data_IF_883553390236
#
_entry.id   IF_883553390236
#
_cell.length_a   1.000
_cell.length_b   1.000
_cell.length_c   1.000
_cell.angle_alpha   90.00
_cell.angle_beta   90.00
_cell.angle_gamma   90.00
#
_symmetry.space_group_name_H-M   'P 1'
#
loop_
_entity.id
_entity.type
_entity.pdbx_description
1 polymer ?
#
# COMPACT_ATOMS: atom_id res chain seq x y z
N UNK A 1 8.21 -13.33 16.65
CA UNK A 1 7.92 -11.71 15.89
C UNK A 1 6.71 -11.49 16.04
N UNK A 2 6.20 -10.52 16.40
CA UNK A 2 4.97 -9.90 17.36
C UNK A 2 4.22 -8.90 16.51
N UNK A 3 2.68 -8.82 15.98
CA UNK A 3 1.86 -7.87 15.49
C UNK A 3 2.69 -6.38 16.37
N UNK A 4 2.95 -6.56 17.67
CA UNK A 4 2.96 -5.22 18.30
C UNK A 4 4.68 -4.76 18.07
N UNK A 5 5.38 -5.37 17.81
CA UNK A 5 6.54 -4.86 17.18
C UNK A 5 6.55 -3.75 15.88
N UNK A 6 5.96 -4.48 15.25
CA UNK A 6 5.37 -3.79 13.58
C UNK A 6 4.37 -2.19 14.07
N UNK A 7 3.51 -2.54 15.04
CA UNK A 7 2.76 -1.38 15.48
C UNK A 7 4.30 -0.36 16.31
N UNK A 8 4.81 -0.58 17.26
CA UNK A 8 6.29 0.30 17.64
C UNK A 8 6.77 1.00 16.38
N UNK A 9 7.01 -0.16 15.49
CA UNK A 9 7.99 0.36 13.95
C UNK A 9 7.05 1.56 13.49
N UNK A 10 5.92 1.44 13.13
CA UNK A 10 5.08 2.31 12.48
C UNK A 10 4.57 3.66 13.28
N UNK A 11 4.48 3.49 14.72
CA UNK A 11 4.49 4.65 15.57
C UNK A 11 6.31 5.68 15.12
N UNK A 12 7.09 4.46 15.20
CA UNK A 12 8.21 5.29 15.54
C UNK A 12 8.68 6.18 14.03
N UNK A 13 8.03 5.17 12.77
CA UNK A 13 8.57 6.10 11.14
C UNK A 13 7.16 7.25 11.16
N UNK A 14 6.21 7.10 11.41
CA UNK A 14 5.29 8.51 11.45
C UNK A 14 5.85 9.59 12.27
N UNK A 15 6.34 9.19 13.64
CA UNK A 15 6.77 10.55 14.28
C UNK A 15 8.50 10.98 13.84
N UNK A 16 9.07 9.92 13.44
CA UNK A 16 10.35 10.56 13.04
C UNK A 16 10.16 11.74 11.70
N UNK A 17 9.50 11.00 10.94
CA UNK A 17 8.72 11.83 9.43
C UNK A 17 8.29 13.15 9.81
N UNK A 18 7.87 13.19 10.64
CA UNK A 18 7.67 14.61 11.36
C UNK A 18 8.39 15.61 12.05
N UNK A 19 9.54 15.24 12.32
CA UNK A 19 10.41 16.17 12.51
C UNK A 19 11.60 16.21 12.29
N UNK A 20 11.59 17.10 11.64
CA UNK A 20 12.88 18.18 10.68
C UNK A 20 14.15 18.41 11.43
N UNK A 21 14.70 17.19 12.18
CA UNK A 21 15.77 17.53 13.06
C UNK A 21 17.08 16.31 12.32
N UNK A 22 18.07 16.83 12.01
CA UNK A 22 18.92 15.47 11.91
C UNK A 22 19.38 14.32 13.19
N UNK A 23 18.06 13.91 13.23
CA UNK A 23 17.84 13.29 14.65
C UNK A 23 18.93 11.52 14.08
N UNK A 24 19.47 10.53 14.73
CA UNK A 24 19.19 9.10 14.01
C UNK A 24 18.21 8.40 14.47
N UNK A 25 17.61 7.64 13.81
CA UNK A 25 16.93 6.83 14.28
C UNK A 25 17.47 5.98 15.12
N UNK A 26 16.90 5.81 16.46
CA UNK A 26 16.77 4.88 16.99
C UNK A 26 15.89 5.00 18.32
N UNK A 27 16.10 4.26 19.54
CA UNK A 27 15.05 3.97 20.49
C UNK A 27 14.68 5.34 21.22
N UNK A 28 15.63 5.89 21.16
CA UNK A 28 15.36 7.84 21.38
C UNK A 28 14.25 8.55 21.59
N UNK A 29 13.83 8.07 20.26
CA UNK A 29 12.62 8.85 19.30
C UNK A 29 11.27 8.21 19.89
N UNK A 30 11.38 6.88 20.80
CA UNK A 30 10.24 7.14 21.28
C UNK A 30 10.33 6.99 22.87
N UNK A 31 11.36 7.57 23.67
CA UNK A 31 11.65 8.15 24.87
C UNK A 31 9.97 8.79 25.13
N UNK A 32 9.81 10.03 24.28
CA UNK A 32 8.43 11.13 24.32
C UNK A 32 6.64 10.49 24.74
N UNK A 33 7.11 9.23 23.76
CA UNK A 33 5.59 8.71 23.30
C UNK A 33 5.23 7.17 23.91
N UNK A 34 4.29 7.38 24.91
CA UNK A 34 3.20 6.21 25.24
C UNK A 34 2.66 5.36 24.53
N UNK A 35 3.32 4.24 23.97
CA UNK A 35 2.50 3.09 23.42
C UNK A 35 1.61 2.57 23.90
N UNK A 36 0.42 2.67 23.87
CA UNK A 36 -0.56 1.67 24.76
C UNK A 36 -1.23 0.16 23.55
N UNK A 37 -0.71 -0.86 23.44
CA UNK A 37 -1.31 -1.98 22.96
C UNK A 37 -2.21 -3.00 23.40
N UNK A 38 -3.45 -3.14 23.33
CA UNK A 38 -3.96 -3.94 24.60
C UNK A 38 -4.08 -5.31 23.67
N UNK A 39 -3.67 -6.39 25.41
CA UNK A 39 -3.36 -7.63 24.85
C UNK A 39 -4.80 -8.12 24.55
N UNK A 40 -4.55 -8.94 23.45
CA UNK A 40 -5.73 -9.66 22.97
C UNK A 40 -6.00 -8.95 21.46
N UNK A 41 -6.04 -7.36 21.40
CA UNK A 41 -5.95 -6.93 20.20
C UNK A 41 -5.49 -7.49 19.07
N UNK A 42 -5.88 -7.20 17.59
CA UNK A 42 -5.40 -7.69 16.70
C UNK A 42 -3.83 -6.93 16.89
N UNK A 43 -3.64 -6.21 17.08
CA UNK A 43 -1.97 -5.64 17.40
C UNK A 43 -1.23 -6.30 18.20
N UNK A 44 -1.90 -7.21 19.64
CA UNK A 44 -0.52 -8.28 20.33
C UNK A 44 -1.93 -9.03 20.71
N UNK A 45 -1.93 -10.26 19.21
CA UNK A 45 -2.40 -10.98 19.47
C UNK A 45 -2.49 -12.55 20.09
N UNK A 46 -3.05 -13.49 21.11
CA UNK A 46 -2.65 -14.04 22.03
C UNK A 46 -2.06 -15.71 20.51
N UNK A 47 -1.09 -16.02 20.76
CA UNK A 47 -0.56 -17.38 20.52
C UNK A 47 -1.89 -18.68 20.31
N UNK A 48 -1.88 -19.21 19.43
CA UNK A 48 -2.12 -19.49 18.32
C UNK A 48 -1.56 -18.46 16.95
N UNK A 49 -2.43 -17.34 17.22
CA UNK A 49 -3.10 -16.52 16.21
C UNK A 49 -2.36 -16.26 15.28
N UNK A 50 -2.47 -16.27 13.96
CA UNK A 50 -2.04 -16.05 12.43
C UNK A 50 -1.26 -14.13 12.80
N UNK A 51 -0.04 -13.76 12.07
CA UNK A 51 0.51 -12.57 12.28
C UNK A 51 1.27 -12.22 10.90
N UNK A 52 0.99 -13.22 9.56
CA UNK A 52 1.84 -12.69 8.60
C UNK A 52 0.90 -11.58 8.21
N UNK A 53 1.06 -11.03 7.09
CA UNK A 53 1.08 -9.97 6.36
C UNK A 53 1.15 -8.70 7.05
N UNK A 54 1.60 -8.97 8.47
CA UNK A 54 1.16 -7.51 9.41
C UNK A 54 2.49 -6.52 9.05
N UNK A 55 3.56 -6.78 8.71
CA UNK A 55 4.30 -5.73 8.16
C UNK A 55 4.16 -5.11 6.57
N UNK A 56 3.12 -5.55 6.04
CA UNK A 56 2.85 -5.34 4.44
C UNK A 56 1.17 -4.67 4.06
N UNK A 57 0.71 -5.10 5.50
CA UNK A 57 -0.62 -4.84 5.27
C UNK A 57 -1.13 -3.90 6.88
N UNK A 58 -1.15 -4.42 7.96
CA UNK A 58 -1.45 -4.08 9.26
C UNK A 58 -0.65 -2.55 9.64
N UNK A 59 0.93 -2.89 9.04
CA UNK A 59 1.92 -1.33 9.50
C UNK A 59 1.23 -0.38 8.45
N UNK A 60 0.85 -0.19 7.37
CA UNK A 60 -0.11 0.55 6.00
C UNK A 60 -0.79 1.30 6.92
N UNK A 61 -1.83 0.04 7.55
CA UNK A 61 -2.96 0.46 8.24
C UNK A 61 -2.75 1.76 9.46
N UNK A 62 -1.68 1.13 10.40
CA UNK A 62 -1.80 1.65 11.29
C UNK A 62 -0.89 3.32 11.01
N UNK A 63 -0.34 3.33 10.31
CA UNK A 63 0.75 4.00 9.38
C UNK A 63 -0.50 5.66 9.01
N UNK A 64 -1.83 4.77 8.13
CA UNK A 64 -2.35 6.00 7.35
C UNK A 64 -3.35 6.88 9.01
N UNK A 65 -3.71 5.94 9.69
CA UNK A 65 -4.46 6.23 11.05
C UNK A 65 -4.49 6.93 11.41
N UNK A 66 -2.31 6.69 11.78
CA UNK A 66 -1.78 7.86 12.86
C UNK A 66 -1.25 9.30 12.25
N UNK A 67 -1.06 9.45 10.76
CA UNK A 67 -0.85 10.69 9.87
C UNK A 67 -2.32 11.23 10.11
N UNK A 68 -3.55 10.44 9.65
CA UNK A 68 -5.13 11.00 9.38
C UNK A 68 -5.33 11.04 10.88
N UNK A 69 -5.16 10.69 11.88
CA UNK A 69 -4.93 11.63 13.41
C UNK A 69 -4.86 12.84 13.57
N UNK A 70 -3.23 12.48 13.23
CA UNK A 70 -2.68 14.25 13.36
C UNK A 70 -3.35 15.21 12.79
N UNK A 71 -4.01 14.86 11.39
CA UNK A 71 -4.54 16.16 10.60
C UNK A 71 -3.21 16.05 9.82
N UNK A 72 -2.86 15.43 9.12
CA UNK A 72 -0.69 16.04 8.46
C UNK A 72 -1.06 15.35 6.99
N UNK A 73 -1.97 14.25 7.12
CA UNK A 73 -1.66 13.10 5.42
C UNK A 73 -2.97 12.74 5.37
N UNK A 74 -3.35 12.79 4.01
CA UNK A 74 -4.76 11.52 4.00
C UNK A 74 -4.29 10.05 3.61
N UNK A 75 -5.03 9.62 3.65
CA UNK A 75 -4.50 7.91 3.66
C UNK A 75 -3.73 7.68 2.17
N UNK A 76 -2.70 7.19 2.32
CA UNK A 76 -1.81 6.72 0.66
C UNK A 76 -2.27 5.06 0.47
N UNK A 77 -2.15 4.47 -0.52
CA UNK A 77 -2.72 3.35 -0.84
C UNK A 77 -2.81 2.02 -0.06
N UNK A 78 -2.18 2.53 1.42
CA UNK A 78 -2.59 1.66 2.50
C UNK A 78 -2.22 0.42 2.57
N UNK A 79 -1.29 -0.10 1.60
CA UNK A 79 -1.00 -1.53 1.21
C UNK A 79 0.12 -1.73 0.17
N UNK A 80 0.76 -2.96 0.57
CA UNK A 80 2.16 -2.73 -0.57
C UNK A 80 1.09 -3.75 -1.43
N UNK A 81 0.69 -4.53 -1.76
CA UNK A 81 -0.24 -5.23 -2.78
C UNK A 81 0.46 -6.58 -3.06
N UNK A 82 1.01 -7.37 -1.95
CA UNK A 82 1.82 -8.38 -1.73
C UNK A 82 1.58 -9.29 -2.94
N UNK A 83 2.45 -9.93 -4.05
CA UNK A 83 1.78 -10.49 -4.97
C UNK A 83 2.98 -11.16 -5.26
N UNK A 84 2.41 -12.77 -5.26
CA UNK A 84 3.00 -13.91 -5.30
C UNK A 84 3.06 -14.65 -6.28
N UNK A 85 3.72 -15.61 -6.91
CA UNK A 85 3.77 -16.65 -8.12
C UNK A 85 4.93 -17.77 -7.85
N UNK A 86 4.62 -18.64 -8.35
CA UNK A 86 5.08 -19.86 -8.43
C UNK A 86 4.91 -20.84 -8.95
N UNK A 87 5.98 -22.22 -9.40
CA UNK A 87 5.53 -23.52 -9.54
C UNK A 87 6.94 -24.08 -8.75
N UNK A 88 6.84 -25.08 -8.96
CA UNK A 88 7.93 -26.15 -8.31
C UNK A 88 9.38 -26.09 -8.96
N UNK A 89 9.43 -25.09 -9.79
CA UNK A 89 10.82 -24.71 -10.33
C UNK A 89 10.50 -23.18 -9.56
N UNK A 90 10.42 -21.98 -9.94
CA UNK A 90 9.96 -20.54 -9.70
C UNK A 90 9.30 -20.36 -8.34
N UNK A 91 9.82 -19.31 -7.72
CA UNK A 91 9.37 -18.34 -7.05
C UNK A 91 9.21 -17.24 -7.29
N UNK A 92 8.56 -16.23 -7.28
CA UNK A 92 8.19 -14.68 -7.21
C UNK A 92 7.77 -14.16 -6.30
N UNK A 93 8.04 -12.73 -5.69
CA UNK A 93 7.86 -12.23 -4.75
C UNK A 93 7.87 -10.53 -4.74
N UNK A 94 6.93 -9.77 -5.17
CA UNK A 94 6.82 -8.42 -4.91
C UNK A 94 5.66 -7.63 -4.13
N UNK A 95 6.21 -6.46 -4.31
CA UNK A 95 5.17 -5.28 -3.57
C UNK A 95 5.16 -4.58 -4.62
N UNK A 96 3.77 -3.98 -5.06
CA UNK A 96 3.33 -2.99 -5.86
C UNK A 96 3.10 -1.70 -5.04
N UNK A 97 3.45 -1.03 -6.25
CA UNK A 97 3.40 0.73 -5.84
C UNK A 97 2.33 1.21 -5.93
N UNK A 98 1.82 2.21 -5.25
CA UNK A 98 -0.08 3.04 -5.88
C UNK A 98 0.19 4.36 -5.65
N UNK A 99 -0.43 5.05 -4.88
CA UNK A 99 -0.99 5.90 -5.06
C UNK A 99 -0.64 6.91 -3.66
N UNK A 100 0.19 7.85 -3.37
CA UNK A 100 0.37 8.42 -1.79
C UNK A 100 -1.04 9.37 -1.50
N UNK A 101 -0.50 9.70 -0.15
CA UNK A 101 -1.81 10.89 0.09
C UNK A 101 -1.52 12.06 0.04
N UNK A 102 -2.44 12.92 -0.50
CA UNK A 102 -1.86 14.50 -0.19
C UNK A 102 -2.10 15.16 0.98
N UNK A 103 -1.19 15.61 1.09
CA UNK A 103 -0.63 16.30 2.47
C UNK A 103 -0.38 17.63 3.10
N UNK A 104 -0.19 18.17 4.07
CA UNK A 104 0.08 19.52 4.78
C UNK A 104 1.99 19.80 5.23
N UNK A 105 2.47 20.39 4.49
CA UNK A 105 3.87 20.96 4.41
C UNK A 105 3.99 21.63 5.74
N UNK A 106 3.03 22.51 5.92
CA UNK A 106 3.18 23.85 7.03
C UNK A 106 1.76 23.97 7.52
N UNK A 107 1.59 23.99 9.00
CA UNK A 107 0.41 24.80 8.91
C UNK A 107 0.76 25.85 9.61
N UNK A 108 -0.10 26.94 9.79
CA UNK A 108 -0.38 28.30 10.75
C UNK A 108 -0.49 28.34 12.01
N UNK A 109 -0.71 29.54 12.73
CA UNK A 109 -0.59 29.49 14.32
C UNK A 109 -1.66 29.26 14.53
N UNK A 110 -3.37 29.15 13.60
CA UNK A 110 -4.61 28.38 13.92
C UNK A 110 -4.55 27.64 13.53
N UNK A 111 -3.70 26.48 13.01
CA UNK A 111 -3.79 25.32 12.59
C UNK A 111 -4.25 25.05 11.31
N UNK A 112 -4.47 25.99 10.59
CA UNK A 112 -4.87 26.33 8.99
C UNK A 112 -3.78 25.40 8.02
N UNK A 113 -4.17 24.78 6.86
CA UNK A 113 -3.20 24.15 6.08
C UNK A 113 -2.35 25.96 5.09
N UNK A 114 -1.32 26.25 5.48
CA UNK A 114 -1.03 26.70 4.43
C UNK A 114 -0.45 26.36 3.18
N UNK A 115 0.35 25.60 3.36
CA UNK A 115 1.29 25.10 2.32
C UNK A 115 0.99 23.57 2.44
N UNK A 116 1.25 22.50 1.40
CA UNK A 116 0.58 21.21 1.31
C UNK A 116 1.37 20.96 -0.22
N UNK A 117 0.89 19.63 -0.82
CA UNK A 117 1.66 18.71 -1.50
C UNK A 117 0.42 17.85 -2.28
N UNK A 118 0.19 17.80 -3.38
CA UNK A 118 -0.04 16.46 -4.61
C UNK A 118 0.08 15.33 -3.73
N UNK A 119 -0.32 14.32 -3.68
CA UNK A 119 0.11 12.74 -3.56
C UNK A 119 0.77 12.49 -5.13
N UNK A 120 1.89 11.63 -4.88
CA UNK A 120 2.91 11.17 -6.18
C UNK A 120 1.45 10.01 -6.64
N UNK A 121 2.20 9.85 -7.92
CA UNK A 121 1.49 8.80 -8.87
C UNK A 121 2.35 7.13 -8.70
N UNK A 122 1.39 6.13 -8.25
CA UNK A 122 2.27 5.25 -8.19
C UNK A 122 4.11 4.64 -7.83
N UNK A 123 4.22 5.34 -6.27
CA UNK A 123 5.20 5.28 -5.69
C UNK A 123 4.90 3.95 -4.44
N UNK A 124 5.98 3.88 -3.87
CA UNK A 124 5.90 3.30 -2.82
C UNK A 124 5.88 4.15 -1.34
N UNK A 125 5.09 3.69 -0.61
CA UNK A 125 4.58 4.32 0.53
C UNK A 125 4.70 3.77 1.37
N UNK A 126 5.28 5.00 2.91
CA UNK A 126 5.41 4.42 4.21
C UNK A 126 6.43 3.27 4.21
N UNK A 127 5.79 1.94 4.93
CA UNK A 127 6.70 0.94 5.68
C UNK A 127 7.15 0.24 4.39
N UNK A 128 7.86 0.29 3.05
CA UNK A 128 7.50 -0.05 2.16
C UNK A 128 9.25 0.46 1.67
N UNK A 129 10.32 -0.07 1.76
CA UNK A 129 11.51 0.54 0.95
C UNK A 129 11.99 -0.47 -0.29
N UNK A 130 11.44 -1.35 -0.82
CA UNK A 130 11.65 -1.70 -2.21
C UNK A 130 11.55 -0.93 -3.40
N UNK A 131 12.23 -1.28 -4.12
CA UNK A 131 12.23 -0.74 -6.17
C UNK A 131 11.69 -1.80 -6.73
N UNK A 132 11.31 -1.32 -8.03
CA UNK A 132 10.44 -2.27 -8.66
C UNK A 132 11.52 -2.81 -9.33
N UNK A 133 11.27 -4.15 -9.67
CA UNK A 133 12.00 -4.99 -10.74
C UNK A 133 11.80 -5.06 -11.94
N UNK A 134 13.17 -4.53 -12.54
CA UNK A 134 12.88 -3.96 -14.48
C UNK A 134 12.29 -5.56 -14.85
N UNK A 135 11.45 -4.96 -15.79
CA UNK A 135 10.59 -6.02 -17.02
C UNK A 135 11.23 -6.77 -17.75
N UNK A 136 12.52 -6.57 -18.15
CA UNK A 136 13.48 -7.42 -18.71
C UNK A 136 13.79 -8.37 -17.96
N UNK A 137 14.31 -8.01 -16.40
CA UNK A 137 14.80 -8.78 -15.90
C UNK A 137 13.80 -9.62 -15.21
N UNK A 138 12.95 -9.52 -14.71
CA UNK A 138 11.56 -10.09 -14.59
C UNK A 138 11.11 -11.22 -15.41
N UNK A 139 10.89 -10.76 -16.97
CA UNK A 139 10.80 -12.17 -18.15
C UNK A 139 11.98 -13.07 -18.44
N UNK A 140 12.97 -12.51 -17.94
CA UNK A 140 14.30 -13.10 -18.30
C UNK A 140 14.36 -14.10 -17.02
N UNK A 141 14.28 -13.87 -15.92
CA UNK A 141 14.13 -15.04 -14.59
C UNK A 141 12.78 -15.57 -15.00
N UNK A 142 11.98 -15.36 -15.47
CA UNK A 142 11.01 -16.13 -15.27
C UNK A 142 9.80 -16.03 -16.09
N UNK A 143 9.08 -17.44 -16.29
CA UNK A 143 8.32 -17.38 -18.13
C UNK A 143 7.31 -16.45 -17.65
N UNK A 144 6.84 -15.73 -17.47
CA UNK A 144 6.10 -14.33 -17.48
C UNK A 144 6.12 -13.42 -18.66
N UNK A 145 5.20 -12.41 -18.80
CA UNK A 145 5.09 -10.86 -19.62
C UNK A 145 5.02 -10.28 -18.96
N UNK A 146 5.61 -8.78 -19.00
CA UNK A 146 4.62 -7.93 -17.93
C UNK A 146 4.24 -7.32 -19.28
N UNK A 147 2.84 -7.01 -19.52
CA UNK A 147 2.06 -6.85 -20.52
C UNK A 147 1.99 -5.24 -20.40
N UNK A 148 1.51 -4.66 -19.19
CA UNK A 148 1.83 -3.14 -18.93
C UNK A 148 1.58 -2.69 -17.07
N UNK A 149 2.62 -1.94 -17.27
CA UNK A 149 2.61 -1.06 -16.17
C UNK A 149 2.41 0.70 -15.96
N UNK A 150 0.83 1.14 -15.81
CA UNK A 150 0.49 1.98 -16.60
C UNK A 150 -0.22 2.65 -14.94
N UNK A 151 0.13 4.12 -15.22
CA UNK A 151 -0.88 5.01 -14.09
C UNK A 151 -2.07 4.40 -14.12
N UNK A 152 -3.01 4.83 -12.95
CA UNK A 152 -4.34 4.19 -12.91
C UNK A 152 -4.83 5.57 -12.71
N UNK A 153 -5.10 6.45 -13.66
CA UNK A 153 -5.66 8.08 -14.10
C UNK A 153 -6.47 8.38 -13.55
N UNK A 154 -6.89 9.01 -12.99
CA UNK A 154 -8.62 9.61 -11.91
C UNK A 154 -8.78 8.48 -10.78
N UNK A 155 -7.77 7.86 -10.30
CA UNK A 155 -7.51 7.12 -9.25
C UNK A 155 -7.44 7.62 -7.65
N UNK A 156 -7.13 8.60 -8.00
CA UNK A 156 -6.21 9.76 -6.75
C UNK A 156 -7.73 10.45 -5.96
N UNK A 157 -7.99 10.68 -5.13
CA UNK A 157 -8.91 11.25 -3.90
C UNK A 157 -9.17 12.72 -4.70
N UNK A 158 -9.68 13.29 -4.94
CA UNK A 158 -10.09 15.21 -5.34
C UNK A 158 -9.81 15.59 -3.65
N UNK A 159 -9.56 16.89 -3.75
CA UNK A 159 -9.01 17.86 -3.09
C UNK A 159 -8.22 19.11 -3.27
N UNK A 160 -8.33 19.95 -2.79
CA UNK A 160 -7.28 21.25 -2.91
C UNK A 160 -5.98 20.88 -3.10
N UNK A 161 -5.45 19.74 -2.44
CA UNK A 161 -4.36 18.76 -2.82
C UNK A 161 -4.97 17.39 -3.21
N UNK A 162 -4.64 16.59 -4.64
CA UNK A 162 -5.02 15.95 -5.20
C UNK A 162 -4.21 14.37 -4.92
N UNK A 163 -4.91 13.75 -3.77
CA UNK A 163 -4.56 12.06 -3.88
C UNK A 163 -3.74 11.68 -5.19
N UNK A 164 -2.43 10.94 -5.24
CA UNK A 164 -1.95 10.26 -6.30
C UNK A 164 -2.85 9.21 -6.78
N UNK A 165 -2.48 9.27 -7.75
CA UNK A 165 -2.93 7.79 -8.61
C UNK A 165 -2.17 6.18 -8.31
N UNK A 166 -3.16 5.37 -8.10
CA UNK A 166 -2.65 3.70 -8.46
C UNK A 166 -2.14 3.88 -9.69
N UNK A 167 -1.93 2.38 -9.59
CA UNK A 167 -1.13 1.63 -10.76
C UNK A 167 -2.29 0.72 -11.33
N UNK A 168 -1.74 0.10 -12.88
CA UNK A 168 -2.59 -1.00 -13.25
C UNK A 168 -1.34 -2.06 -13.89
N UNK A 169 -1.08 -3.33 -13.16
CA UNK A 169 -0.15 -3.96 -13.61
C UNK A 169 -0.52 -5.18 -14.28
N UNK A 170 -0.34 -5.56 -15.08
CA UNK A 170 -0.86 -6.49 -16.19
C UNK A 170 0.12 -7.66 -16.01
N UNK A 171 0.71 -9.19 -15.63
CA UNK A 171 1.40 -9.90 -15.89
C UNK A 171 0.41 -11.45 -16.27
N UNK A 172 0.85 -11.74 -17.55
CA UNK A 172 0.62 -12.91 -18.33
C UNK A 172 1.55 -13.81 -18.25
N UNK A 173 1.39 -15.27 -17.78
CA UNK A 173 2.03 -16.62 -17.48
C UNK A 173 1.82 -17.12 -19.17
N UNK A 174 3.32 -17.69 -18.75
CA UNK A 174 3.40 -18.69 -19.96
C UNK A 174 3.71 -19.88 -19.68
N UNK A 175 3.18 -20.40 -18.28
CA UNK A 175 3.84 -21.73 -17.74
C UNK A 175 2.63 -21.63 -16.60
N UNK A 176 2.48 -22.55 -16.17
CA UNK A 176 1.50 -22.96 -15.19
C UNK A 176 1.81 -22.93 -14.20
N UNK A 177 1.01 -22.04 -13.03
CA UNK A 177 1.71 -21.25 -11.77
C UNK A 177 0.71 -20.91 -10.90
N UNK A 178 0.74 -21.31 -9.62
CA UNK A 178 -0.20 -20.59 -8.23
C UNK A 178 0.63 -19.21 -8.11
N UNK A 179 -0.75 -17.97 -8.04
CA UNK A 179 -0.91 -16.77 -7.88
C UNK A 179 -1.44 -16.47 -6.90
N UNK A 180 -0.80 -16.14 -5.80
CA UNK A 180 -1.45 -15.29 -4.82
C UNK A 180 -1.13 -13.61 -4.67
N UNK A 181 -2.02 -13.15 -3.73
CA UNK A 181 -2.29 -11.91 -3.51
C UNK A 181 -2.85 -11.54 -1.94
N UNK A 182 -1.82 -11.00 -1.23
CA UNK A 182 -2.57 -10.47 -0.18
C UNK A 182 -2.26 -8.51 -0.08
N UNK A 183 -3.68 -7.99 0.00
CA UNK A 183 -4.01 -6.73 -0.45
C UNK A 183 -5.07 -6.33 0.46
N UNK A 184 -4.52 -4.89 0.74
CA UNK A 184 -5.71 -4.34 1.43
C UNK A 184 -6.17 -2.82 0.58
N UNK A 185 -7.53 -2.23 1.08
CA UNK A 185 -8.21 -1.11 0.58
C UNK A 185 -8.91 -1.73 -1.19
N UNK A 186 -9.66 -3.07 -0.83
CA UNK A 186 -10.23 -2.94 -2.03
C UNK A 186 -11.65 -2.92 -1.83
N UNK A 187 -12.00 -2.83 -0.02
CA UNK A 187 -13.29 -2.82 0.48
C UNK A 187 -13.34 -1.40 0.57
N UNK A 188 -12.42 -0.88 1.63
CA UNK A 188 -12.37 0.47 2.02
C UNK A 188 -11.70 1.09 1.53
N UNK A 189 -12.15 2.31 0.79
CA UNK A 189 -11.18 3.42 0.15
C UNK A 189 -10.08 4.15 1.31
N UNK A 190 -8.85 4.48 0.78
CA UNK A 190 -8.06 4.99 0.70
C UNK A 190 -9.06 6.95 1.51
N UNK A 191 -8.64 6.59 2.82
CA UNK A 191 -9.82 7.91 3.27
C UNK A 191 -9.12 9.38 2.80
N UNK A 192 -9.65 10.58 2.17
CA UNK A 192 -9.39 11.86 2.31
C UNK A 192 -9.16 12.26 3.66
N UNK A 193 -8.65 13.65 3.78
CA UNK A 193 -8.86 14.39 4.92
C UNK A 193 -8.98 15.84 4.83
N UNK A 194 -9.49 16.65 6.05
CA UNK A 194 -9.67 17.88 6.22
C UNK A 194 -11.30 17.98 5.20
N UNK A 195 -11.92 17.31 4.17
CA UNK A 195 -12.96 17.59 3.27
C UNK A 195 -12.60 16.97 2.30
N UNK A 196 -11.20 16.55 2.33
CA UNK A 196 -11.31 15.41 0.58
C UNK A 196 -11.23 14.64 0.55
N UNK A 197 -11.88 14.24 -1.12
CA UNK A 197 -12.17 13.01 -1.30
C UNK A 197 -11.30 11.45 -1.18
N UNK A 198 -12.52 10.65 -0.58
CA UNK A 198 -10.84 9.73 -1.22
C UNK A 198 -10.78 9.24 -1.89
N UNK A 199 -9.19 8.08 -1.88
CA UNK A 199 -8.68 7.45 -3.22
C UNK A 199 -9.61 6.14 -3.67
N UNK A 200 -9.74 6.20 -4.98
CA UNK A 200 -10.20 4.54 -5.13
C UNK A 200 -9.94 3.52 -5.16
N UNK A 201 -10.90 2.60 -4.57
CA UNK A 201 -10.16 1.33 -4.26
C UNK A 201 -9.65 0.42 -5.48
N UNK A 202 -8.27 -0.59 -4.86
CA UNK A 202 -7.59 -1.49 -5.68
C UNK A 202 -8.31 -2.59 -6.21
N UNK A 203 -8.27 -3.25 -7.23
CA UNK A 203 -8.96 -4.28 -7.55
C UNK A 203 -8.03 -5.10 -8.25
N UNK A 204 -8.32 -6.81 -7.64
CA UNK A 204 -7.66 -7.88 -8.21
C UNK A 204 -8.18 -8.80 -9.31
N UNK A 205 -8.30 -8.91 -10.29
CA UNK A 205 -8.87 -10.24 -11.29
C UNK A 205 -7.92 -10.92 -12.32
N UNK A 206 -8.36 -11.98 -12.88
CA UNK A 206 -7.78 -12.65 -14.10
C UNK A 206 -8.36 -12.37 -15.33
N UNK A 207 -7.76 -12.31 -16.53
CA UNK A 207 -8.53 -12.45 -17.81
C UNK A 207 -7.98 -13.87 -18.10
N UNK A 208 -8.73 -14.40 -18.29
CA UNK A 208 -8.23 -15.80 -18.84
C UNK A 208 -8.54 -16.02 -20.16
N UNK A 209 -7.88 -17.14 -20.88
CA UNK A 209 -6.79 -17.01 -22.27
C UNK A 209 -8.31 -17.25 -23.11
N UNK A 210 -9.44 -17.69 -22.70
CA UNK A 210 -10.63 -18.14 -23.28
C UNK A 210 -11.79 -17.05 -23.44
N UNK A 211 -11.33 -15.52 -22.53
CA UNK A 211 -11.75 -13.99 -22.80
C UNK A 211 -13.03 -13.83 -21.10
N UNK A 212 -12.64 -15.22 -20.25
CA UNK A 212 -13.40 -14.85 -19.42
C UNK A 212 -12.70 -14.09 -18.23
N UNK A 213 -13.30 -12.79 -17.17
CA UNK A 213 -12.87 -11.86 -16.17
C UNK A 213 -13.38 -13.49 -14.83
N UNK A 214 -12.62 -13.10 -14.06
CA UNK A 214 -12.51 -13.51 -12.68
C UNK A 214 -11.87 -13.02 -11.50
N UNK A 215 -13.04 -12.16 -10.85
CA UNK A 215 -12.61 -11.22 -10.03
C UNK A 215 -12.23 -11.94 -8.82
N UNK A 216 -10.81 -11.44 -7.95
CA UNK A 216 -10.35 -12.45 -6.89
C UNK A 216 -10.72 -11.19 -5.80
N UNK A 217 -10.72 -11.48 -4.76
CA UNK A 217 -10.46 -11.25 -3.17
C UNK A 217 -9.58 -10.22 -2.87
N UNK A 218 -9.54 -9.43 -2.06
CA UNK A 218 -8.32 -8.78 -1.15
C UNK A 218 -7.00 -9.62 -0.97
N UNK A 219 -7.26 -10.68 -0.45
CA UNK A 219 -6.58 -12.20 -0.30
C UNK A 219 -7.11 -12.98 -0.80
N UNK A 220 -6.18 -13.42 -2.12
CA UNK A 220 -6.68 -14.68 -2.68
C UNK A 220 -5.62 -15.33 -3.24
N UNK A 221 -5.87 -16.73 -3.47
CA UNK A 221 -5.13 -17.78 -4.65
C UNK A 221 -5.56 -18.21 -5.69
N UNK A 222 -4.85 -18.53 -7.10
CA UNK A 222 -5.78 -18.79 -8.07
C UNK A 222 -4.82 -19.74 -8.85
N UNK A 223 -4.62 -21.22 -9.88
CA UNK A 223 -4.11 -21.31 -10.87
C UNK A 223 -3.94 -20.61 -11.77
N UNK A 224 -2.93 -20.27 -12.21
CA UNK A 224 -3.32 -19.65 -13.60
C UNK A 224 -2.51 -20.42 -14.52
N UNK A 225 -3.06 -20.34 -15.94
CA UNK A 225 -2.56 -21.22 -16.96
C UNK A 225 -1.95 -20.56 -18.42
N UNK A 226 -1.19 -21.19 -18.64
CA UNK A 226 -0.18 -20.07 -20.14
C UNK A 226 -1.48 -19.45 -20.71
N UNK A 227 -1.37 -18.07 -21.05
CA UNK A 227 -1.88 -17.03 -22.11
C UNK A 227 -2.48 -16.31 -20.77
N UNK A 228 -3.00 -16.65 -19.89
CA UNK A 228 -4.33 -16.26 -18.86
C UNK A 228 -3.30 -14.64 -18.05
N UNK A 229 -3.63 -13.72 -18.03
CA UNK A 229 -3.21 -12.38 -17.21
C UNK A 229 -3.73 -12.13 -15.97
N UNK A 230 -2.45 -12.50 -14.95
CA UNK A 230 -3.55 -11.73 -14.01
C UNK A 230 -3.18 -9.98 -13.86
N UNK A 231 -4.40 -9.36 -13.26
CA UNK A 231 -4.24 -8.05 -13.24
C UNK A 231 -4.91 -7.54 -11.52
N UNK A 232 -3.37 -6.37 -11.55
CA UNK A 232 -3.62 -5.57 -9.81
C UNK A 232 -3.45 -4.18 -10.48
N UNK A 233 -4.87 -3.46 -10.23
CA UNK A 233 -5.20 -2.03 -9.96
C UNK A 233 -4.68 -1.79 -8.44
N UNK A 234 -3.61 -0.95 -8.57
CA UNK A 234 -3.79 -0.99 -6.85
C UNK A 234 -4.31 0.54 -6.83
N UNK A 235 -4.71 0.88 -4.84
CA UNK A 235 -5.23 1.77 -4.65
C UNK A 235 -4.93 3.18 -5.07
N UNK A 236 -5.46 4.42 -5.54
CA UNK A 236 -5.06 5.29 -5.12
C UNK A 236 -4.83 6.30 -3.73
N UNK A 237 -4.69 7.55 -3.61
CA UNK A 237 -3.99 8.54 -2.42
C UNK A 237 -5.43 9.24 -2.29
N UNK A 238 -5.61 9.26 -1.08
CA UNK A 238 -7.45 10.08 -0.51
C UNK A 238 -6.23 11.65 -1.06
N UNK A 239 -7.44 12.33 -1.35
CA UNK A 239 -7.18 14.08 -1.52
C UNK A 239 -7.04 14.84 0.18
N UNK A 240 -6.51 16.12 -0.09
CA UNK A 240 -6.79 16.95 1.39
C UNK A 240 -7.53 18.15 0.65
N UNK A 241 -8.52 18.64 1.94
CA UNK A 241 -8.53 20.18 1.58
C UNK A 241 -10.19 19.97 0.58
N UNK A 242 -10.96 20.71 0.84
CA UNK A 242 -12.16 20.94 -0.02
C UNK A 242 -11.82 21.12 -1.61
N UNK A 243 -12.41 20.37 -2.80
CA UNK A 243 -11.87 20.63 -4.17
C UNK A 243 -12.51 21.43 -4.76
#
# INVERSE_FOLDING_TARGET
>A
MTLEAWAVAAVLYVFRTLVDDDIPLNAGCLEPLRIIVPEGSMLRPRYPAAVVAGNVETSQAITDALYGALGVMAASQGTMNNFTFGNARHQYYETIAGGSGAGVLRFGERGEALEGHDGADVVQTHMTNSRLTDPEVLEWRFPVLVESFEIRAGSGGAGRWRGGNGGRRRIRFLEPMTASIVSNRRRIAPHGLAGGAAGACGRNYVERANGERVELKPCDTVEMQPGDVFVIETPGGGGYGAP
#
